data_IF_119676196240
#
_entry.id   IF_119676196240
#
_cell.length_a   1.000
_cell.length_b   1.000
_cell.length_c   1.000
_cell.angle_alpha   90.00
_cell.angle_beta   90.00
_cell.angle_gamma   90.00
#
_symmetry.space_group_name_H-M   'P 1'
#
loop_
_entity.id
_entity.type
_entity.pdbx_description
1 polymer ?
#
# COMPACT_ATOMS: atom_id res chain seq x y z
N UNK A 1 2.90 0.55 -42.43
CA UNK A 1 2.28 -1.10 -41.15
C UNK A 1 2.83 -1.17 -39.73
N UNK A 2 4.26 -1.38 -39.88
CA UNK A 2 5.14 -1.95 -38.79
C UNK A 2 4.98 -0.75 -37.50
N UNK A 3 4.95 0.72 -37.65
CA UNK A 3 4.77 1.66 -37.01
C UNK A 3 3.65 1.97 -35.76
N UNK A 4 2.45 1.26 -36.40
CA UNK A 4 1.89 1.77 -36.12
C UNK A 4 0.99 0.68 -35.24
N UNK A 5 1.41 -0.80 -35.16
CA UNK A 5 1.36 -1.78 -34.89
C UNK A 5 2.48 -1.70 -33.42
N UNK A 6 3.28 -1.56 -33.36
CA UNK A 6 4.57 -1.08 -32.44
C UNK A 6 3.67 -0.17 -31.51
N UNK A 7 3.27 1.11 -31.83
CA UNK A 7 2.88 2.04 -31.00
C UNK A 7 1.15 1.55 -30.23
N UNK A 8 0.54 0.90 -30.94
CA UNK A 8 -0.48 -0.15 -30.34
C UNK A 8 -0.34 -0.96 -28.88
N UNK A 9 0.94 -1.56 -29.05
CA UNK A 9 1.16 -2.60 -28.31
C UNK A 9 2.44 -2.16 -27.11
N UNK A 10 3.20 -0.48 -27.68
CA UNK A 10 3.06 -0.06 -26.16
C UNK A 10 2.19 0.23 -25.25
N UNK A 11 1.10 1.16 -25.42
CA UNK A 11 0.01 1.92 -25.54
C UNK A 11 -0.40 0.50 -24.66
N UNK A 12 -0.85 -0.62 -24.61
CA UNK A 12 -1.58 -1.73 -23.92
C UNK A 12 -0.92 -1.89 -22.76
N UNK A 13 0.51 -2.05 -23.13
CA UNK A 13 1.82 -2.16 -22.50
C UNK A 13 1.22 -1.30 -20.99
N UNK A 14 1.39 -0.05 -21.39
CA UNK A 14 1.27 0.78 -20.64
C UNK A 14 0.03 0.83 -19.22
N UNK A 15 -1.27 0.68 -20.23
CA UNK A 15 -2.70 0.16 -19.56
C UNK A 15 -2.32 -0.79 -18.83
N UNK A 16 -1.94 -1.79 -19.35
CA UNK A 16 -2.05 -3.20 -18.19
C UNK A 16 -1.18 -2.95 -17.21
N UNK A 17 -0.24 -2.38 -17.01
CA UNK A 17 0.69 -1.89 -15.94
C UNK A 17 0.24 -1.05 -15.16
N UNK A 18 -0.59 -0.51 -15.47
CA UNK A 18 -1.03 1.02 -14.61
C UNK A 18 -2.33 0.17 -13.96
N UNK A 19 -2.81 -0.74 -14.80
CA UNK A 19 -4.21 -1.52 -14.20
C UNK A 19 -3.60 -2.44 -12.75
N UNK A 20 -2.84 -3.50 -13.39
CA UNK A 20 -2.23 -4.75 -12.28
C UNK A 20 -1.82 -3.43 -10.95
N UNK A 21 -0.63 -2.72 -11.14
CA UNK A 21 0.12 -1.86 -10.16
C UNK A 21 -1.23 -0.86 -9.52
N UNK A 22 -2.84 -0.66 -9.81
CA UNK A 22 -3.14 -0.30 -8.96
C UNK A 22 -4.12 -1.52 -8.55
N UNK A 23 -4.35 -2.35 -9.06
CA UNK A 23 -5.25 -3.56 -8.01
C UNK A 23 -4.37 -4.19 -7.20
N UNK A 24 -2.63 -3.76 -7.22
CA UNK A 24 -1.82 -4.24 -5.83
C UNK A 24 -2.03 -3.58 -4.92
N UNK A 25 -1.67 -2.47 -5.52
CA UNK A 25 -2.09 -1.03 -4.47
C UNK A 25 -3.40 -1.31 -3.58
N UNK A 26 -4.02 -1.58 -4.15
CA UNK A 26 -5.56 -1.59 -3.30
C UNK A 26 -5.81 -3.02 -2.87
N UNK A 27 -4.87 -4.16 -3.28
CA UNK A 27 -5.06 -5.26 -2.24
C UNK A 27 -3.78 -5.10 -0.70
N UNK A 28 -3.04 -4.78 -1.09
CA UNK A 28 -2.02 -3.97 0.20
C UNK A 28 -2.16 -3.55 0.75
N UNK A 29 -3.14 -2.09 0.54
CA UNK A 29 -3.82 -1.18 1.13
C UNK A 29 -5.04 -1.81 1.89
N UNK A 30 -5.82 -2.79 1.50
CA UNK A 30 -6.39 -4.21 2.57
C UNK A 30 -5.54 -4.50 3.47
N UNK A 31 -4.73 -4.89 3.30
CA UNK A 31 -3.74 -5.85 4.52
C UNK A 31 -3.28 -4.63 5.37
N UNK A 32 -2.75 -3.38 4.66
CA UNK A 32 -2.51 -2.66 5.65
C UNK A 32 -3.05 -2.25 6.86
N UNK A 33 -5.28 -2.09 6.35
CA UNK A 33 -6.20 -1.91 7.10
C UNK A 33 -6.12 -3.27 8.21
N UNK A 34 -6.09 -4.33 7.80
CA UNK A 34 -6.17 -5.22 8.27
C UNK A 34 -5.16 -5.29 9.56
N UNK A 35 -3.81 -5.44 9.14
CA UNK A 35 -2.98 -5.19 10.00
C UNK A 35 -3.24 -3.90 11.19
N UNK A 36 -3.72 -2.56 10.95
CA UNK A 36 -4.36 -1.69 11.78
C UNK A 36 -5.28 -1.50 12.67
N UNK A 37 -6.03 -3.00 12.56
CA UNK A 37 -7.38 -3.54 13.19
C UNK A 37 -6.41 -4.61 13.75
N UNK A 38 -5.83 -5.32 14.04
CA UNK A 38 -4.88 -6.27 14.72
C UNK A 38 -4.48 -5.52 15.97
N UNK A 39 -3.49 -4.56 15.53
CA UNK A 39 -2.56 -3.50 16.18
C UNK A 39 -3.55 -3.16 17.53
N UNK A 40 -4.69 -2.51 16.92
CA UNK A 40 -5.78 -1.92 17.85
C UNK A 40 -6.79 -2.89 18.85
N UNK A 41 -6.82 -3.71 18.02
CA UNK A 41 -7.50 -5.19 19.19
C UNK A 41 -6.15 -5.35 20.39
N UNK A 42 -4.59 -5.72 19.51
CA UNK A 42 -4.04 -6.29 20.76
C UNK A 42 -4.03 -4.59 22.22
N UNK A 43 -3.85 -3.58 21.29
CA UNK A 43 -3.54 -2.53 22.32
C UNK A 43 -4.92 -2.22 23.28
N UNK A 44 -6.29 -2.71 23.15
CA UNK A 44 -7.37 -2.95 23.94
C UNK A 44 -7.56 -3.61 24.90
N UNK A 45 -6.87 -4.76 24.19
CA UNK A 45 -6.41 -6.15 24.95
C UNK A 45 -5.29 -5.80 26.26
N UNK A 46 -4.31 -4.93 26.00
CA UNK A 46 -3.15 -4.52 27.16
C UNK A 46 -3.71 -4.10 27.80
N UNK A 47 -4.82 -2.56 27.88
CA UNK A 47 -5.76 -1.89 28.28
C UNK A 47 -6.24 -2.84 29.34
N UNK A 48 -7.21 -3.62 28.63
CA UNK A 48 -8.11 -4.24 29.56
C UNK A 48 -7.25 -5.23 30.65
N UNK A 49 -5.93 -5.27 30.41
CA UNK A 49 -5.23 -6.49 31.29
C UNK A 49 -4.64 -5.70 32.30
N UNK A 50 -4.40 -4.34 32.15
CA UNK A 50 -3.91 -3.75 32.89
C UNK A 50 -4.80 -2.75 33.93
N UNK A 51 -5.89 -2.79 33.56
CA UNK A 51 -7.33 -2.18 34.43
C UNK A 51 -7.66 -3.06 35.32
N UNK A 52 -7.52 -4.79 34.94
CA UNK A 52 -8.10 -5.76 35.71
C UNK A 52 -6.89 -6.10 37.06
N UNK A 53 -5.59 -5.70 36.68
CA UNK A 53 -4.40 -5.81 36.99
C UNK A 53 -4.51 -4.66 38.31
N UNK A 54 -4.96 -3.28 37.96
CA UNK A 54 -5.50 -2.32 38.97
C UNK A 54 -6.47 -2.27 40.02
N UNK A 55 -7.69 -3.08 39.67
CA UNK A 55 -8.81 -3.65 40.36
C UNK A 55 -8.22 -4.71 41.33
N UNK A 56 -7.34 -5.76 40.82
CA UNK A 56 -7.05 -6.52 41.63
C UNK A 56 -5.96 -5.90 42.75
N UNK A 57 -5.37 -5.74 42.83
CA UNK A 57 -4.29 -4.32 43.82
C UNK A 57 -5.18 -3.83 44.47
N UNK A 58 -6.47 -3.24 44.07
CA UNK A 58 -7.30 -2.69 45.10
C UNK A 58 -8.08 -3.25 46.16
N UNK A 59 -8.25 -4.59 46.05
CA UNK A 59 -8.75 -5.62 46.37
C UNK A 59 -8.43 -6.37 47.29
N UNK A 60 -7.67 -7.28 46.82
CA UNK A 60 -6.71 -8.37 47.29
C UNK A 60 -5.28 -8.94 47.19
N UNK A 61 -4.55 -8.29 47.57
CA UNK A 61 -3.13 -9.30 47.60
C UNK A 61 -2.61 -10.04 48.22
N UNK A 62 -2.23 -11.24 47.85
CA UNK A 62 -1.18 -11.72 47.23
C UNK A 62 -1.34 -12.63 46.04
N UNK A 63 -1.42 -13.02 45.28
CA UNK A 63 -1.83 -14.20 44.17
C UNK A 63 -1.99 -14.64 42.52
N UNK A 64 -1.65 -13.41 41.85
CA UNK A 64 -1.57 -13.13 40.91
C UNK A 64 -0.67 -12.20 39.61
N UNK A 65 0.23 -12.09 40.12
CA UNK A 65 1.42 -11.38 39.96
C UNK A 65 2.10 -11.69 38.42
N UNK A 66 2.40 -13.38 38.71
CA UNK A 66 3.52 -13.76 37.46
C UNK A 66 2.66 -13.63 36.38
N UNK A 67 1.48 -14.30 36.28
CA UNK A 67 0.76 -14.84 34.77
C UNK A 67 -0.17 -13.54 34.46
N UNK A 68 -0.32 -12.28 35.12
CA UNK A 68 -0.54 -10.69 34.56
C UNK A 68 0.61 -10.62 33.62
N UNK A 69 1.97 -10.53 34.47
CA UNK A 69 3.24 -10.08 33.88
C UNK A 69 3.23 -10.36 32.49
N UNK A 70 3.43 -11.86 32.25
CA UNK A 70 3.45 -12.95 31.41
C UNK A 70 2.60 -12.74 30.01
N UNK A 71 1.49 -12.52 30.81
CA UNK A 71 0.06 -12.29 29.39
C UNK A 71 0.98 -10.63 28.95
N UNK A 72 0.75 -9.86 29.53
CA UNK A 72 1.81 -8.24 28.82
C UNK A 72 2.35 -8.42 28.43
N UNK A 73 3.62 -9.23 28.60
CA UNK A 73 4.16 -9.56 27.90
C UNK A 73 4.38 -10.03 26.50
N UNK A 74 3.41 -11.08 26.54
CA UNK A 74 2.97 -11.78 25.25
C UNK A 74 2.35 -10.78 24.11
N UNK A 75 1.64 -10.06 24.93
CA UNK A 75 0.62 -8.97 24.32
C UNK A 75 1.88 -8.19 23.39
N UNK A 76 2.78 -7.58 24.76
CA UNK A 76 3.56 -6.51 23.78
C UNK A 76 4.59 -7.11 23.19
N UNK A 77 5.10 -8.62 22.89
CA UNK A 77 5.88 -9.26 22.01
C UNK A 77 4.65 -9.43 20.30
N UNK A 78 3.63 -9.51 20.49
CA UNK A 78 2.34 -10.11 19.75
C UNK A 78 2.58 -8.55 18.65
N UNK A 79 2.72 -7.43 20.06
CA UNK A 79 2.36 -5.85 19.36
C UNK A 79 3.63 -5.55 18.63
N UNK A 80 4.62 -5.99 19.02
CA UNK A 80 5.77 -5.86 18.39
C UNK A 80 5.83 -6.07 17.16
N UNK A 81 5.46 -7.47 16.89
CA UNK A 81 5.67 -8.13 15.41
C UNK A 81 4.40 -7.70 14.45
N UNK A 82 3.26 -7.25 15.26
CA UNK A 82 2.11 -6.25 13.92
C UNK A 82 2.83 -4.77 13.74
N UNK A 83 3.85 -4.41 14.60
CA UNK A 83 4.55 -3.03 14.19
C UNK A 83 5.23 -3.71 12.93
N UNK A 84 5.98 -4.32 12.96
CA UNK A 84 7.15 -4.85 11.87
C UNK A 84 6.25 -5.24 10.94
N UNK A 85 4.99 -6.21 10.93
CA UNK A 85 4.34 -6.18 9.91
C UNK A 85 3.67 -5.26 9.00
N UNK A 86 3.20 -4.01 10.05
CA UNK A 86 2.44 -3.12 9.58
C UNK A 86 3.42 -1.79 8.77
N UNK A 87 5.17 -1.93 8.92
CA UNK A 87 5.77 -1.29 8.33
C UNK A 87 6.29 -1.73 6.92
N UNK A 88 6.57 -3.13 7.15
CA UNK A 88 6.88 -3.69 5.94
C UNK A 88 5.15 -3.38 4.92
N UNK A 89 4.18 -3.81 4.73
CA UNK A 89 3.19 -3.36 3.91
C UNK A 89 3.69 -2.08 3.72
N UNK A 90 3.43 -0.95 4.78
CA UNK A 90 3.97 0.34 4.50
C UNK A 90 4.91 0.72 3.14
N UNK A 91 6.14 -0.11 3.08
CA UNK A 91 6.78 0.28 2.63
C UNK A 91 6.64 -0.65 1.27
N UNK A 92 5.58 -1.35 0.98
CA UNK A 92 5.09 -2.39 -0.38
C UNK A 92 4.45 -1.19 -1.20
N UNK A 93 3.37 -0.31 -0.14
CA UNK A 93 2.50 0.27 -0.45
C UNK A 93 3.80 1.52 -0.97
N UNK A 94 4.35 2.09 -0.57
CA UNK A 94 5.18 2.87 -1.26
C UNK A 94 6.06 2.55 -2.35
N UNK A 95 6.43 1.69 -2.31
CA UNK A 95 7.18 1.10 -3.62
C UNK A 95 6.06 0.76 -5.13
N UNK A 96 4.87 0.31 -4.45
CA UNK A 96 3.86 0.60 -5.65
C UNK A 96 3.35 1.54 -6.31
N UNK A 97 3.31 2.53 -5.31
CA UNK A 97 2.77 3.99 -5.32
C UNK A 97 3.82 4.33 -6.31
N UNK A 98 5.09 4.15 -6.03
CA UNK A 98 6.31 4.85 -6.89
C UNK A 98 6.51 3.96 -8.21
N UNK A 99 5.92 2.48 -8.26
CA UNK A 99 5.74 2.26 -9.78
C UNK A 99 4.30 2.89 -10.69
N UNK A 100 3.57 2.93 -9.62
CA UNK A 100 2.42 3.36 -10.44
C UNK A 100 2.82 5.23 -11.13
N UNK A 101 3.41 5.49 -9.93
CA UNK A 101 3.47 7.24 -10.52
C UNK A 101 4.56 6.66 -11.95
N UNK A 102 5.54 6.53 -12.14
CA UNK A 102 6.21 5.81 -13.28
C UNK A 102 5.70 5.42 -14.39
N UNK A 103 4.79 4.77 -13.82
CA UNK A 103 3.98 4.43 -15.49
C UNK A 103 2.88 5.37 -15.74
N UNK A 104 2.26 6.50 -14.93
CA UNK A 104 1.68 7.16 -15.00
C UNK A 104 2.51 8.42 -16.00
N UNK A 105 3.86 8.70 -15.37
CA UNK A 105 4.58 9.71 -16.33
C UNK A 105 5.14 9.07 -17.61
N UNK A 106 4.85 7.82 -18.48
CA UNK A 106 5.51 7.55 -19.34
C UNK A 106 4.37 7.29 -20.34
N UNK A 107 3.04 7.02 -19.34
CA UNK A 107 2.01 7.06 -20.21
C UNK A 107 1.58 8.79 -20.75
N UNK A 108 1.74 9.66 -20.18
CA UNK A 108 1.64 10.76 -20.20
C UNK A 108 2.57 11.29 -21.57
N UNK A 109 3.69 10.89 -21.46
CA UNK A 109 4.57 11.47 -22.83
C UNK A 109 4.48 10.28 -23.40
N UNK A 110 3.90 9.20 -23.32
CA UNK A 110 3.43 8.52 -24.39
C UNK A 110 2.55 9.32 -25.39
N UNK A 111 1.42 9.84 -24.73
CA UNK A 111 0.32 10.92 -25.34
C UNK A 111 0.60 12.30 -25.51
N UNK A 112 1.86 12.53 -25.18
CA UNK A 112 2.06 13.59 -25.91
C UNK A 112 3.13 13.86 -26.90
N UNK A 113 3.62 12.53 -27.21
CA UNK A 113 4.50 12.01 -28.46
C UNK A 113 3.36 11.93 -29.33
N UNK A 114 1.94 11.49 -29.35
CA UNK A 114 1.09 11.26 -30.23
C UNK A 114 0.81 12.56 -30.82
N UNK A 115 0.04 12.84 -29.99
CA UNK A 115 0.01 14.70 -30.15
C UNK A 115 0.61 15.04 -30.95
N UNK A 116 2.34 15.40 -31.10
CA UNK A 116 3.21 15.91 -31.18
C UNK A 116 3.35 15.37 -32.99
N UNK A 117 3.28 14.17 -32.94
CA UNK A 117 3.10 13.09 -34.61
C UNK A 117 2.17 13.49 -35.27
N UNK A 118 0.84 13.97 -34.73
CA UNK A 118 -0.37 14.38 -35.52
C UNK A 118 -0.31 15.32 -36.14
N UNK A 119 0.51 16.15 -35.05
CA UNK A 119 0.10 17.83 -35.53
C UNK A 119 1.44 18.25 -36.70
N UNK A 120 2.80 17.47 -36.70
CA UNK A 120 3.55 17.15 -37.58
C UNK A 120 3.17 16.33 -38.90
N UNK A 121 2.03 15.72 -38.87
CA UNK A 121 1.66 15.24 -40.70
C UNK A 121 0.23 16.38 -40.69
N UNK A 122 -0.41 16.54 -40.16
CA UNK A 122 -1.28 17.59 -40.80
C UNK A 122 -0.56 19.02 -41.82
N UNK A 123 0.74 19.92 -40.80
CA UNK A 123 1.14 20.54 -41.34
C UNK A 123 2.00 20.21 -43.19
N UNK A 124 2.00 19.11 -43.20
CA UNK A 124 2.94 18.71 -44.38
C UNK A 124 1.91 18.52 -45.70
N UNK A 125 0.05 18.71 -45.33
CA UNK A 125 -0.77 18.80 -46.28
C UNK A 125 -1.30 19.63 -46.89
N UNK A 126 -0.91 20.95 -46.20
CA UNK A 126 -1.02 22.39 -46.63
C UNK A 126 -0.20 23.01 -47.26
N UNK A 127 1.21 22.52 -47.59
CA UNK A 127 2.48 23.05 -48.60
C UNK A 127 2.73 22.37 -49.69
N UNK A 128 1.39 21.80 -50.51
CA UNK A 128 1.00 21.18 -51.63
C UNK A 128 -0.26 21.64 -52.14
N UNK A 129 -0.21 23.14 -52.44
CA UNK A 129 -1.07 23.80 -53.26
C UNK A 129 -0.28 24.12 -54.55
#
# INVERSE_FOLDING_TARGET
MKGEYKKHMLKEFLNDHLTKAREELTEVMKQYKAVCEEEKVILENIEKTEQNADIDFEIFSPRSGDSLKDKLSSLNANLKTVREKKEQVKKEIDRISGDLENYKVMMAEYIALEKKGQSAAGNKNLTRT
#
